data_IF_927818025508
#
_entry.id   IF_927818025508
#
_cell.length_a   1.000
_cell.length_b   1.000
_cell.length_c   1.000
_cell.angle_alpha   90.00
_cell.angle_beta   90.00
_cell.angle_gamma   90.00
#
_symmetry.space_group_name_H-M   'P 1'
#
loop_
_entity.id
_entity.type
_entity.pdbx_description
1 polymer ?
#
# COMPACT_ATOMS: atom_id res chain seq x y z
N UNK A 1 11.16 3.75 4.53
CA UNK A 1 11.61 4.02 3.60
C UNK A 1 13.16 4.67 3.12
N UNK A 2 14.01 4.28 3.66
CA UNK A 2 15.45 5.48 3.28
C UNK A 2 16.04 5.01 1.81
N UNK A 3 15.80 6.13 0.66
CA UNK A 3 16.60 5.57 -0.41
C UNK A 3 17.82 5.72 -0.17
N UNK A 4 18.91 4.54 -0.75
CA UNK A 4 20.09 4.49 -0.71
C UNK A 4 20.96 4.72 -1.87
N UNK A 5 22.09 5.62 -2.05
CA UNK A 5 22.85 5.34 -3.14
C UNK A 5 23.28 4.80 -3.67
N UNK A 6 23.54 4.50 -5.01
CA UNK A 6 24.07 3.74 -5.97
C UNK A 6 25.46 3.55 -5.21
N UNK A 7 25.62 1.87 -4.37
CA UNK A 7 27.23 1.86 -3.91
C UNK A 7 27.38 -0.14 -3.86
N UNK A 8 26.48 -0.22 -3.47
CA UNK A 8 26.19 -1.67 -3.04
C UNK A 8 25.39 -2.17 -3.45
N UNK A 9 25.64 -2.81 -5.10
CA UNK A 9 24.57 -3.48 -5.80
C UNK A 9 24.44 -4.78 -5.15
N UNK A 10 22.90 -4.79 -5.09
CA UNK A 10 22.46 -6.35 -5.07
C UNK A 10 23.28 -7.57 -5.03
N UNK A 11 23.68 -8.41 -4.12
CA UNK A 11 24.41 -9.67 -4.75
C UNK A 11 23.47 -11.15 -4.79
N UNK A 12 22.77 -11.54 -5.77
CA UNK A 12 21.91 -12.28 -5.87
C UNK A 12 22.89 -14.09 -5.40
N UNK A 13 23.70 -14.11 -4.94
CA UNK A 13 24.63 -15.46 -4.74
C UNK A 13 24.43 -15.54 -3.64
N UNK A 14 24.25 -14.21 -2.93
CA UNK A 14 24.03 -14.48 -1.08
C UNK A 14 22.35 -13.88 -0.92
N UNK A 15 21.23 -14.39 -1.80
CA UNK A 15 20.05 -14.05 -1.47
C UNK A 15 19.27 -15.41 -2.57
N UNK A 16 18.27 -16.29 -1.48
CA UNK A 16 17.06 -16.81 -2.22
C UNK A 16 15.94 -16.45 -2.53
N UNK A 17 14.87 -16.96 -3.17
CA UNK A 17 13.14 -16.69 -3.06
C UNK A 17 12.91 -17.74 -2.29
N UNK A 18 11.90 -18.24 -1.92
CA UNK A 18 11.28 -19.39 -1.19
C UNK A 18 9.86 -18.91 -1.33
N UNK A 19 9.07 -20.18 -1.08
CA UNK A 19 7.57 -20.23 -0.71
C UNK A 19 7.40 -20.05 0.88
N UNK A 20 6.76 -18.98 1.26
CA UNK A 20 6.41 -18.88 3.24
C UNK A 20 5.03 -19.15 3.21
N UNK A 21 5.45 -20.31 4.38
CA UNK A 21 3.91 -20.16 5.10
C UNK A 21 3.26 -19.08 5.32
N UNK A 22 2.10 -18.96 5.85
CA UNK A 22 0.87 -18.27 6.02
C UNK A 22 1.57 -17.47 7.76
N UNK A 23 1.91 -18.39 8.59
CA UNK A 23 2.42 -17.98 9.71
C UNK A 23 3.69 -16.65 9.85
N UNK A 24 4.81 -17.65 8.91
CA UNK A 24 6.06 -16.54 8.55
C UNK A 24 5.77 -15.47 7.72
N UNK A 25 5.20 -15.31 6.73
CA UNK A 25 4.90 -14.06 6.17
C UNK A 25 3.76 -13.12 6.86
N UNK A 26 3.19 -13.68 7.90
CA UNK A 26 1.97 -12.56 8.62
C UNK A 26 3.19 -11.50 9.76
N UNK A 27 3.77 -12.30 10.17
CA UNK A 27 4.69 -12.47 11.35
C UNK A 27 5.64 -11.41 10.84
N UNK A 28 6.40 -11.40 9.82
CA UNK A 28 7.27 -10.14 9.34
C UNK A 28 6.02 -9.39 8.09
N UNK A 29 5.27 -9.39 8.01
CA UNK A 29 4.04 -8.49 7.53
C UNK A 29 3.83 -7.67 8.63
N UNK A 30 3.78 -7.94 9.81
CA UNK A 30 3.39 -7.14 11.03
C UNK A 30 4.66 -6.23 11.50
N UNK A 31 5.62 -6.92 11.41
CA UNK A 31 7.09 -6.12 11.86
C UNK A 31 7.29 -5.39 11.10
N UNK A 32 7.23 -5.65 9.44
CA UNK A 32 8.08 -4.39 8.42
C UNK A 32 7.15 -3.37 7.59
N UNK A 33 5.87 -4.22 7.53
CA UNK A 33 4.91 -3.50 6.93
C UNK A 33 4.11 -2.34 7.94
N UNK A 34 4.12 -1.40 6.70
CA UNK A 34 3.63 0.12 7.33
C UNK A 34 1.67 -0.31 7.83
N UNK A 35 1.19 -1.13 7.27
CA UNK A 35 -0.24 -1.82 7.10
C UNK A 35 -0.25 -2.81 8.34
N UNK A 36 0.46 -3.08 8.87
CA UNK A 36 0.81 -4.67 9.62
C UNK A 36 0.31 -5.88 9.25
N UNK A 37 -1.08 -5.55 8.65
CA UNK A 37 -2.00 -6.82 8.85
C UNK A 37 -1.78 -7.16 7.35
N UNK A 38 -1.60 -8.55 7.22
CA UNK A 38 -1.40 -9.64 5.64
C UNK A 38 -2.78 -9.36 5.35
N UNK A 39 -3.14 -9.71 3.83
CA UNK A 39 -4.23 -9.75 3.25
C UNK A 39 -4.23 -11.00 3.05
N UNK A 40 -5.57 -11.72 2.54
CA UNK A 40 -5.97 -13.38 2.39
C UNK A 40 -4.82 -13.38 0.97
N UNK A 41 -3.87 -13.98 0.90
CA UNK A 41 -2.69 -14.10 0.17
C UNK A 41 -3.05 -15.56 -0.93
N UNK A 42 -2.41 -15.98 -2.06
CA UNK A 42 -2.39 -16.97 -3.09
C UNK A 42 -1.19 -17.47 -3.14
N UNK A 43 -0.59 -16.75 -3.40
CA UNK A 43 1.09 -16.81 -2.71
C UNK A 43 2.19 -16.10 -1.89
N UNK A 44 2.72 -16.20 -0.92
CA UNK A 44 3.57 -15.88 -0.76
C UNK A 44 4.80 -15.93 -0.53
N UNK A 45 5.78 -14.82 -1.27
CA UNK A 45 6.82 -15.17 -1.42
C UNK A 45 8.13 -14.62 -0.73
N UNK A 46 9.27 -14.88 0.56
CA UNK A 46 10.20 -14.41 1.33
C UNK A 46 11.37 -14.44 0.41
N UNK A 47 12.31 -13.43 0.81
CA UNK A 47 13.83 -12.77 0.18
C UNK A 47 14.69 -13.85 1.62
N UNK A 48 15.49 -14.82 1.50
CA UNK A 48 16.10 -15.29 2.35
C UNK A 48 17.76 -14.14 2.20
N UNK A 49 18.50 -14.10 3.59
CA UNK A 49 19.73 -13.63 3.10
C UNK A 49 20.42 -14.72 3.41
N UNK A 50 21.26 -15.02 2.94
CA UNK A 50 22.79 -16.12 3.87
C UNK A 50 23.16 -15.54 4.90
N UNK A 51 23.55 -15.71 5.54
CA UNK A 51 24.26 -15.21 6.70
C UNK A 51 25.89 -16.23 6.89
N UNK A 52 26.71 -15.79 7.11
CA UNK A 52 27.82 -16.26 7.17
C UNK A 52 27.85 -16.91 8.51
N UNK A 53 27.56 -16.94 9.57
CA UNK A 53 27.67 -17.28 10.83
C UNK A 53 26.47 -17.72 11.49
N UNK A 54 25.13 -17.34 10.82
CA UNK A 54 23.69 -17.67 11.62
C UNK A 54 22.90 -18.64 10.83
N UNK A 55 21.59 -18.87 10.87
CA UNK A 55 20.72 -18.91 10.20
C UNK A 55 20.67 -17.61 9.54
N UNK A 56 19.78 -18.38 8.20
CA UNK A 56 19.60 -17.36 7.30
C UNK A 56 18.53 -16.18 7.39
N UNK A 57 18.30 -15.01 7.12
CA UNK A 57 18.13 -14.45 7.83
C UNK A 57 16.57 -13.90 6.43
N UNK A 58 15.39 -13.71 7.17
CA UNK A 58 14.12 -13.38 6.33
C UNK A 58 14.44 -12.03 6.13
N UNK A 59 14.31 -11.04 4.85
CA UNK A 59 14.72 -9.67 4.49
C UNK A 59 13.83 -9.25 3.93
N UNK A 60 12.96 -9.93 3.24
CA UNK A 60 11.83 -9.17 2.40
C UNK A 60 10.86 -9.96 1.73
N UNK A 61 9.63 -9.47 1.47
CA UNK A 61 8.07 -10.58 1.54
C UNK A 61 7.39 -9.81 0.39
N UNK A 62 6.66 -10.63 -0.33
CA UNK A 62 6.20 -10.20 -1.69
C UNK A 62 5.30 -11.23 -1.37
N UNK A 63 3.78 -10.72 -1.31
CA UNK A 63 2.46 -11.75 -1.13
C UNK A 63 1.41 -11.11 -2.21
N UNK A 64 1.03 -12.22 -2.81
CA UNK A 64 0.29 -12.18 -3.87
C UNK A 64 -1.08 -12.31 -3.50
N UNK A 65 -1.57 -11.23 -3.44
CA UNK A 65 -3.45 -11.47 -2.65
C UNK A 65 -4.64 -11.56 -3.29
N UNK A 66 -5.25 -12.48 -3.28
CA UNK A 66 -6.77 -12.24 -3.57
C UNK A 66 -7.16 -10.40 -3.33
N UNK A 67 -7.58 -10.10 -4.97
CA UNK A 67 -8.02 -8.33 -4.57
C UNK A 67 -9.47 -8.48 -3.96
N UNK A 68 -9.02 -7.40 -3.63
CA UNK A 68 -10.44 -6.88 -2.78
C UNK A 68 -11.96 -6.96 -3.52
N UNK A 69 -11.79 -6.50 -4.62
CA UNK A 69 -12.84 -6.67 -5.66
C UNK A 69 -12.16 -7.60 -6.95
N UNK A 70 -12.51 -8.39 -7.46
CA UNK A 70 -12.31 -9.50 -8.73
C UNK A 70 -12.41 -8.62 -9.73
N UNK A 71 -13.19 -7.71 -10.13
CA UNK A 71 -13.26 -6.98 -10.95
C UNK A 71 -12.53 -5.87 -11.57
N UNK A 72 -11.39 -5.99 -10.71
CA UNK A 72 -10.08 -5.09 -10.97
C UNK A 72 -9.13 -5.75 -11.68
N UNK A 73 -9.07 -6.84 -11.39
CA UNK A 73 -8.43 -7.63 -12.74
C UNK A 73 -8.56 -7.52 -13.96
N UNK A 74 -10.06 -7.79 -13.98
CA UNK A 74 -10.50 -7.24 -15.30
C UNK A 74 -10.44 -5.64 -16.24
N UNK A 75 -10.48 -5.45 -15.39
CA UNK A 75 -10.43 -3.83 -15.95
C UNK A 75 -9.03 -3.29 -15.57
N UNK A 76 -8.20 -3.47 -15.24
CA UNK A 76 -6.48 -3.09 -15.23
C UNK A 76 -5.90 -4.52 -15.98
N UNK A 77 -6.18 -5.65 -15.92
CA UNK A 77 -4.92 -6.73 -16.45
C UNK A 77 -5.83 -7.34 -17.53
N UNK A 78 -6.81 -7.45 -17.53
CA UNK A 78 -8.07 -8.18 -19.06
C UNK A 78 -7.33 -9.65 -18.50
N UNK A 79 -7.73 -9.88 -17.82
CA UNK A 79 -7.47 -11.30 -16.79
C UNK A 79 -8.63 -11.60 -15.39
N UNK A 80 -8.93 -12.51 -15.39
CA UNK A 80 -9.37 -13.12 -14.08
C UNK A 80 -9.00 -13.61 -13.20
N UNK A 81 -9.41 -14.38 -11.63
CA UNK A 81 -8.92 -15.05 -10.57
C UNK A 81 -7.82 -15.76 -10.83
N UNK A 82 -7.81 -16.39 -12.12
CA UNK A 82 -6.81 -17.67 -12.28
C UNK A 82 -5.69 -17.35 -12.93
N UNK A 83 -5.75 -16.14 -13.66
CA UNK A 83 -4.39 -15.44 -14.36
C UNK A 83 -4.16 -14.14 -13.89
N UNK A 84 -4.59 -13.86 -13.52
CA UNK A 84 -4.74 -12.26 -12.53
C UNK A 84 -4.31 -12.19 -10.71
N UNK A 85 -3.26 -11.53 -10.19
CA UNK A 85 -3.19 -11.37 -9.11
C UNK A 85 -3.21 -10.17 -8.51
N UNK A 86 -3.39 -9.29 -6.95
CA UNK A 86 -2.69 -8.35 -6.53
C UNK A 86 -1.40 -8.47 -6.10
N UNK A 87 -0.07 -7.46 -6.22
CA UNK A 87 0.56 -7.99 -5.13
C UNK A 87 0.20 -6.64 -4.55
N UNK A 88 -0.25 -7.70 -2.76
CA UNK A 88 -0.85 -6.59 -2.19
C UNK A 88 -0.29 -6.03 -0.87
N UNK A 89 1.01 -6.91 -0.24
CA UNK A 89 1.92 -6.35 -0.02
C UNK A 89 3.11 -6.51 -0.18
N UNK A 90 4.47 -5.76 -0.12
CA UNK A 90 5.72 -5.46 -0.56
C UNK A 90 6.69 -5.26 0.11
N UNK A 91 7.44 -5.98 1.07
CA UNK A 91 8.48 -5.02 1.59
C UNK A 91 9.42 -5.54 1.94
N UNK A 92 11.12 -4.90 2.01
CA UNK A 92 12.36 -5.30 1.85
C UNK A 92 12.90 -4.32 3.00
N UNK A 93 13.70 -4.78 3.99
CA UNK A 93 14.25 -3.92 5.08
C UNK A 93 15.30 -3.83 4.79
N UNK A 94 16.00 -3.06 5.66
CA UNK A 94 17.41 -2.56 5.40
C UNK A 94 18.57 -3.24 4.89
N UNK A 95 18.32 -4.24 5.56
CA UNK A 95 19.08 -5.25 5.01
C UNK A 95 19.57 -5.64 3.53
N UNK A 96 18.56 -5.36 2.64
CA UNK A 96 18.48 -5.34 0.86
C UNK A 96 19.08 -4.30 0.59
N UNK A 97 20.04 -4.56 -0.30
CA UNK A 97 21.20 -3.73 -0.76
C UNK A 97 20.40 -3.07 -2.34
N UNK A 98 21.34 -2.46 -2.82
CA UNK A 98 20.14 -1.38 -3.96
C UNK A 98 20.35 -2.16 -5.20
N UNK A 99 18.63 -2.24 -5.65
CA UNK A 99 17.82 -2.70 -6.24
C UNK A 99 17.43 -4.13 -6.35
N UNK A 100 17.56 -4.85 -4.85
CA UNK A 100 16.98 -5.66 -4.38
C UNK A 100 16.00 -6.17 -4.39
N UNK A 101 14.93 -4.60 -4.41
CA UNK A 101 13.05 -5.01 -4.43
C UNK A 101 13.21 -5.14 -6.29
N UNK A 102 13.35 -4.41 -6.98
CA UNK A 102 13.16 -4.80 -8.17
C UNK A 102 13.46 -6.23 -8.91
N UNK A 103 15.08 -7.06 -8.26
CA UNK A 103 15.25 -8.35 -8.30
C UNK A 103 14.43 -9.20 -7.84
N UNK A 104 13.77 -8.99 -6.22
CA UNK A 104 12.76 -10.16 -5.64
C UNK A 104 11.04 -9.66 -6.64
N UNK A 105 10.70 -8.75 -7.27
CA UNK A 105 9.56 -8.90 -8.00
C UNK A 105 10.18 -9.47 -9.02
N UNK A 106 11.02 -9.55 -9.46
CA UNK A 106 11.24 -10.56 -10.88
C UNK A 106 11.39 -11.83 -10.68
N UNK A 107 12.07 -12.35 -9.25
CA UNK A 107 12.69 -13.63 -8.83
C UNK A 107 11.19 -14.51 -7.77
N UNK A 108 10.06 -13.30 -7.39
CA UNK A 108 8.79 -13.79 -7.20
C UNK A 108 7.89 -13.96 -8.08
N UNK A 109 7.90 -13.37 -9.37
CA UNK A 109 7.42 -13.74 -10.65
C UNK A 109 7.57 -14.81 -11.55
N UNK A 110 9.07 -15.16 -11.15
CA UNK A 110 9.62 -16.82 -11.61
C UNK A 110 8.83 -17.73 -10.88
N UNK A 111 9.00 -18.06 -9.43
CA UNK A 111 8.17 -18.90 -8.74
C UNK A 111 6.69 -18.27 -8.91
N UNK A 112 5.77 -17.60 -8.99
CA UNK A 112 4.67 -17.18 -9.86
C UNK A 112 4.54 -17.95 -10.86
N UNK A 113 5.10 -18.35 -11.82
CA UNK A 113 5.14 -18.74 -13.22
C UNK A 113 5.36 -20.34 -12.79
N UNK A 114 5.92 -20.73 -12.00
CA UNK A 114 6.59 -22.14 -11.44
C UNK A 114 4.89 -22.71 -10.88
N UNK A 115 5.03 -22.12 -9.54
CA UNK A 115 3.54 -22.65 -8.62
C UNK A 115 1.97 -22.29 -8.84
N UNK A 116 2.06 -21.36 -10.26
CA UNK A 116 0.57 -20.92 -10.45
C UNK A 116 0.19 -20.48 -12.16
N UNK A 117 -0.92 -20.47 -12.24
CA UNK A 117 -1.43 -19.81 -13.34
C UNK A 117 -1.18 -18.72 -13.78
N UNK A 118 -1.00 -17.95 -12.96
CA UNK A 118 -1.03 -16.10 -12.38
C UNK A 118 0.04 -16.22 -13.64
N UNK A 119 -0.37 -14.89 -14.27
CA UNK A 119 0.93 -14.01 -15.46
C UNK A 119 0.24 -12.50 -15.82
N UNK A 120 -0.45 -12.14 -14.85
CA UNK A 120 -0.61 -10.73 -14.66
C UNK A 120 -0.83 -10.00 -13.40
N UNK A 121 0.13 -9.25 -13.07
CA UNK A 121 -0.23 -8.44 -11.38
C UNK A 121 -0.61 -7.00 -11.61
N UNK A 122 -1.44 -6.96 -10.47
CA UNK A 122 -1.93 -5.39 -10.57
C UNK A 122 -1.26 -4.95 -8.84
N UNK A 123 -0.53 -3.69 -8.61
CA UNK A 123 -0.27 -3.63 -7.77
C UNK A 123 -0.60 -1.79 -7.23
N UNK A 124 -0.39 -1.41 -6.15
CA UNK A 124 -1.48 0.08 -5.76
C UNK A 124 0.23 0.51 -5.46
N UNK A 125 0.30 1.65 -5.73
CA UNK A 125 1.07 2.82 -5.14
C UNK A 125 0.49 4.23 -4.48
N UNK A 126 0.59 4.38 -3.42
CA UNK A 126 -0.06 5.38 -2.50
C UNK A 126 1.40 6.78 -2.94
N UNK A 127 0.09 7.79 -3.40
CA UNK A 127 1.32 9.24 -3.79
C UNK A 127 0.83 10.04 -2.80
N UNK A 128 0.07 10.14 -1.61
CA UNK A 128 -0.29 10.96 -0.77
C UNK A 128 0.81 10.92 0.46
N UNK A 129 1.35 11.82 0.81
CA UNK A 129 2.15 11.51 2.16
C UNK A 129 0.99 11.78 3.79
N UNK A 130 1.02 11.43 4.27
CA UNK A 130 0.48 10.99 5.93
C UNK A 130 0.85 11.70 6.67
N UNK A 131 0.67 12.61 7.64
CA UNK A 131 1.03 12.92 8.56
C UNK A 131 0.46 13.31 9.55
N UNK A 132 0.80 13.12 11.11
CA UNK A 132 0.07 13.89 12.57
C UNK A 132 -0.29 15.04 12.82
N UNK A 133 -0.68 15.22 13.56
CA UNK A 133 -1.37 16.59 14.11
C UNK A 133 -0.42 17.46 14.26
N UNK A 134 1.33 16.80 14.23
CA UNK A 134 2.48 17.59 14.72
C UNK A 134 2.67 18.09 13.64
N UNK A 135 2.48 17.32 12.24
CA UNK A 135 3.27 17.69 10.50
C UNK A 135 4.26 16.69 10.70
N UNK A 136 4.75 15.17 11.78
CA UNK A 136 5.28 14.53 11.77
C UNK A 136 5.04 13.38 9.94
N UNK A 137 5.79 12.74 9.64
CA UNK A 137 5.31 12.02 8.71
C UNK A 137 5.10 11.02 8.79
N UNK A 138 4.28 10.26 8.78
CA UNK A 138 3.05 9.10 9.40
C UNK A 138 3.16 7.95 8.65
N UNK A 139 3.44 8.03 7.12
CA UNK A 139 3.27 7.59 5.95
C UNK A 139 3.94 8.56 4.79
N UNK A 140 4.85 8.03 3.94
CA UNK A 140 5.34 7.94 2.62
C UNK A 140 4.40 8.21 1.78
N UNK A 141 4.37 9.01 0.84
CA UNK A 141 4.17 8.99 -0.36
C UNK A 141 5.21 8.48 -1.30
N UNK A 142 4.41 7.21 -2.42
CA UNK A 142 5.47 7.55 -3.42
C UNK A 142 5.00 7.24 -4.97
N UNK A 143 5.87 7.24 -5.89
CA UNK A 143 5.66 7.07 -7.02
C UNK A 143 5.75 5.82 -7.94
N UNK A 144 5.67 4.62 -6.83
CA UNK A 144 6.39 3.24 -7.54
C UNK A 144 7.51 2.97 -8.15
N UNK A 145 8.68 4.16 -8.22
CA UNK A 145 9.79 3.71 -8.97
C UNK A 145 10.28 2.41 -9.04
N UNK A 146 10.15 1.36 -8.40
CA UNK A 146 10.07 0.13 -7.92
C UNK A 146 9.54 -0.69 -9.02
N UNK A 147 8.14 -0.13 -9.40
CA UNK A 147 6.93 -0.84 -10.92
C UNK A 147 8.03 -0.30 -12.17
N UNK A 148 8.56 0.80 -12.07
CA UNK A 148 9.06 1.35 -13.60
C UNK A 148 10.50 0.55 -13.54
N UNK A 149 10.96 0.46 -12.72
CA UNK A 149 12.42 0.07 -12.82
C UNK A 149 12.06 -1.82 -13.31
N UNK A 150 10.76 -2.58 -13.31
CA UNK A 150 10.56 -3.91 -13.42
C UNK A 150 9.70 -3.52 -15.14
N UNK A 151 9.60 -2.49 -15.13
CA UNK A 151 9.22 -1.72 -16.73
C UNK A 151 7.31 -2.46 -16.35
N UNK A 152 7.15 -2.42 -15.07
CA UNK A 152 5.22 -2.08 -15.12
C UNK A 152 4.85 -1.22 -15.57
N UNK A 153 3.83 -1.35 -16.62
CA UNK A 153 2.72 -0.32 -17.08
C UNK A 153 1.64 0.26 -15.70
N UNK A 154 1.89 1.90 -16.12
CA UNK A 154 1.05 2.45 -15.27
C UNK A 154 -0.70 2.58 -15.94
N UNK A 155 -1.24 1.94 -15.15
CA UNK A 155 -3.05 1.94 -15.96
C UNK A 155 -3.44 2.99 -15.27
N UNK A 156 -3.26 3.90 -14.98
CA UNK A 156 -4.05 5.15 -14.04
C UNK A 156 -4.35 5.02 -12.52
N UNK A 157 -5.06 5.34 -11.75
CA UNK A 157 -5.07 5.77 -10.69
C UNK A 157 -6.58 4.43 -10.35
N UNK A 158 -6.76 4.19 -8.85
CA UNK A 158 -8.07 4.25 -8.18
C UNK A 158 -9.05 4.68 -8.36
N UNK A 159 -10.24 4.48 -8.06
CA UNK A 159 -11.24 5.60 -7.37
C UNK A 159 -10.89 6.95 -6.31
N UNK A 160 -10.73 8.59 -7.01
CA UNK A 160 -10.57 9.24 -6.27
C UNK A 160 -11.54 9.05 -4.48
N UNK A 161 -10.85 9.47 -3.38
CA UNK A 161 -12.28 9.21 -2.30
C UNK A 161 -11.54 9.88 -1.44
N UNK A 162 -12.51 10.24 -0.21
CA UNK A 162 -12.31 11.01 1.20
C UNK A 162 -11.96 10.05 2.15
N UNK A 163 -10.48 10.23 2.99
CA UNK A 163 -9.98 9.57 4.17
C UNK A 163 -10.03 10.49 4.97
N UNK A 164 -10.61 9.34 6.14
CA UNK A 164 -10.42 10.01 7.40
C UNK A 164 -9.60 9.96 8.10
N UNK A 165 -8.37 10.67 8.73
CA UNK A 165 -7.65 10.45 9.36
C UNK A 165 -7.81 10.84 11.27
N UNK A 166 -6.93 9.59 11.73
CA UNK A 166 -6.78 9.88 13.47
C UNK A 166 -5.62 11.12 13.32
N UNK A 167 -5.99 12.17 14.78
CA UNK A 167 -5.01 12.88 15.15
C UNK A 167 -3.19 12.41 14.86
N UNK A 168 -3.16 10.98 15.12
CA UNK A 168 -2.15 10.24 14.25
C UNK A 168 -1.68 9.82 13.04
N UNK A 169 -2.04 10.35 12.64
CA UNK A 169 -2.31 10.32 10.79
C UNK A 169 -2.52 8.53 10.46
N UNK A 170 -3.00 8.13 11.06
CA UNK A 170 -3.64 6.58 10.78
C UNK A 170 -5.13 7.03 9.88
N UNK A 171 -5.38 5.53 8.67
CA UNK A 171 -6.83 6.04 8.07
C UNK A 171 -7.39 5.34 8.85
N UNK A 172 -8.85 6.06 9.02
CA UNK A 172 -9.76 4.87 9.62
C UNK A 172 -10.50 4.92 8.56
N UNK A 173 -10.67 3.09 8.46
CA UNK A 173 -10.87 2.80 6.99
C UNK A 173 -12.77 2.45 7.08
N UNK A 174 -13.38 2.73 5.61
CA UNK A 174 -14.20 2.68 5.65
C UNK A 174 -15.16 1.63 5.95
N UNK A 175 -14.61 0.24 5.77
CA UNK A 175 -14.94 -1.15 5.60
C UNK A 175 -15.15 -0.79 7.98
N UNK A 176 -14.27 -0.33 8.50
CA UNK A 176 -13.87 -0.79 9.62
C UNK A 176 -15.34 0.04 10.63
N UNK A 177 -15.70 1.27 9.92
CA UNK A 177 -17.29 2.00 10.25
C UNK A 177 -18.34 1.45 9.28
N UNK A 178 -18.35 0.87 8.17
CA UNK A 178 -19.18 0.13 7.66
C UNK A 178 -19.70 -1.98 8.74
N UNK A 179 -18.51 -1.99 9.42
CA UNK A 179 -18.88 -2.65 10.47
C UNK A 179 -19.54 -2.62 11.40
N UNK A 180 -19.05 -1.04 12.17
CA UNK A 180 -19.76 -0.92 13.12
C UNK A 180 -21.55 -0.39 13.09
N UNK A 181 -21.71 0.26 11.80
CA UNK A 181 -22.85 0.90 11.40
C UNK A 181 -23.85 -0.46 10.90
N UNK A 182 -23.45 -1.73 10.87
CA UNK A 182 -24.02 -3.05 10.21
C UNK A 182 -24.48 -4.17 10.98
N UNK A 183 -23.43 -3.66 12.65
CA UNK A 183 -23.41 -4.84 13.20
C UNK A 183 -22.95 -5.83 13.25
N UNK A 184 -21.72 -5.84 11.69
CA UNK A 184 -21.60 -7.42 11.55
C UNK A 184 -20.24 -7.73 12.53
N UNK A 185 -20.05 -8.58 11.65
CA UNK A 185 -18.41 -9.60 12.48
C UNK A 185 -17.52 -8.56 12.66
N UNK A 186 -16.39 -8.38 14.00
CA UNK A 186 -15.92 -7.43 13.92
C UNK A 186 -15.79 -5.90 14.05
N UNK A 187 -17.37 -6.09 14.56
CA UNK A 187 -17.86 -4.47 14.89
C UNK A 187 -17.19 -4.46 16.18
N UNK A 188 -16.91 -4.99 17.40
CA UNK A 188 -16.37 -4.67 18.85
C UNK A 188 -14.79 -3.98 18.43
N UNK A 189 -14.44 -4.42 17.47
CA UNK A 189 -12.60 -4.61 17.17
C UNK A 189 -12.70 -3.33 16.72
N UNK A 190 -13.59 -2.98 15.84
CA UNK A 190 -13.54 -1.70 14.76
C UNK A 190 -13.78 -0.62 15.97
N UNK A 191 -14.83 -0.63 16.35
CA UNK A 191 -15.19 0.03 17.54
C UNK A 191 -13.83 0.39 18.56
N UNK A 192 -13.33 -0.51 19.33
CA UNK A 192 -11.92 -0.29 19.75
C UNK A 192 -10.76 0.26 19.19
N UNK A 193 -11.14 0.41 17.85
CA UNK A 193 -10.05 0.83 16.94
C UNK A 193 -9.92 2.51 16.88
N UNK A 194 -11.72 2.54 16.98
CA UNK A 194 -11.91 4.01 17.24
C UNK A 194 -11.90 4.86 18.51
N UNK A 195 -12.29 4.15 19.58
CA UNK A 195 -11.40 4.52 20.34
C UNK A 195 -10.20 5.38 21.01
N UNK A 196 -8.73 4.01 20.47
CA UNK A 196 -8.04 4.15 20.57
C UNK A 196 -7.54 5.43 19.79
N UNK A 197 -8.20 5.78 18.32
CA UNK A 197 -7.88 7.03 17.58
C UNK A 197 -8.48 7.77 18.15
N UNK A 198 -9.03 7.94 19.53
CA UNK A 198 -9.45 9.11 19.97
C UNK A 198 -11.35 9.51 19.87
N UNK A 199 -11.85 8.78 19.36
CA UNK A 199 -13.44 8.75 19.66
C UNK A 199 -13.76 8.86 20.75
N UNK A 200 -14.59 9.18 20.73
CA UNK A 200 -15.74 9.69 22.04
C UNK A 200 -16.44 8.06 22.22
N UNK A 201 -16.94 8.13 23.78
CA UNK A 201 -17.94 6.71 23.54
C UNK A 201 -19.15 6.64 23.30
N UNK A 202 -19.66 5.25 22.52
CA UNK A 202 -20.95 5.48 22.38
C UNK A 202 -22.27 5.76 23.70
N UNK A 203 -22.97 6.90 23.12
CA UNK A 203 -23.48 6.91 24.47
C UNK A 203 -24.69 6.12 24.68
N UNK A 204 -25.25 5.95 25.90
CA UNK A 204 -26.84 5.15 26.27
C UNK A 204 -27.63 5.21 25.31
N UNK A 205 -28.01 4.26 24.63
CA UNK A 205 -28.93 3.93 23.49
C UNK A 205 -28.92 4.58 22.56
N UNK A 206 -27.65 5.16 21.95
CA UNK A 206 -27.36 5.60 20.79
C UNK A 206 -26.84 4.52 19.88
N UNK A 207 -28.00 4.61 17.96
CA UNK A 207 -27.90 3.52 17.65
C UNK A 207 -26.41 3.52 16.45
N UNK A 208 -25.59 2.67 16.68
CA UNK A 208 -24.61 2.04 15.75
C UNK A 208 -23.95 3.58 14.88
N UNK A 209 -25.00 3.59 14.06
CA UNK A 209 -25.25 4.50 12.71
C UNK A 209 -24.87 5.99 13.10
N UNK A 210 -25.35 6.56 14.31
CA UNK A 210 -25.42 7.48 15.06
C UNK A 210 -24.60 7.59 15.33
N UNK A 211 -23.86 6.78 16.00
CA UNK A 211 -22.66 7.08 16.73
C UNK A 211 -21.34 7.12 15.86
N UNK A 212 -21.49 6.55 14.90
CA UNK A 212 -20.49 6.33 13.95
C UNK A 212 -20.22 8.05 13.46
N UNK A 213 -21.37 8.70 12.93
CA UNK A 213 -21.89 10.08 12.46
C UNK A 213 -21.14 11.06 13.67
N UNK A 214 -21.45 10.90 14.97
CA UNK A 214 -21.24 12.06 15.83
C UNK A 214 -19.82 12.04 15.94
N UNK A 215 -19.02 10.18 16.20
CA UNK A 215 -17.85 10.39 16.32
C UNK A 215 -16.87 10.65 15.58
N UNK A 216 -17.09 10.66 13.73
CA UNK A 216 -16.68 10.93 12.65
C UNK A 216 -16.42 12.48 12.26
N UNK A 217 -17.53 13.71 13.82
CA UNK A 217 -17.65 14.79 13.80
C UNK A 217 -17.06 15.57 14.62
N UNK A 218 -16.04 14.54 15.68
CA UNK A 218 -15.58 15.11 16.67
C UNK A 218 -14.26 15.54 16.40
N UNK A 219 -13.07 16.61 17.03
CA UNK A 219 -12.34 17.32 16.30
C UNK A 219 -10.90 15.70 16.66
N UNK A 220 -11.12 14.51 16.67
CA UNK A 220 -10.02 13.26 16.53
C UNK A 220 -9.53 13.15 15.29
N UNK A 221 -10.99 13.46 14.41
CA UNK A 221 -10.51 13.19 12.94
C UNK A 221 -10.19 14.43 12.46
N UNK A 222 -9.61 13.75 11.24
CA UNK A 222 -9.17 15.13 9.82
C UNK A 222 -9.88 14.19 8.43
N UNK A 223 -10.52 15.26 7.56
CA UNK A 223 -10.71 14.57 6.01
C UNK A 223 -9.76 15.04 5.17
N UNK A 224 -9.52 14.19 4.56
CA UNK A 224 -8.16 14.47 3.11
C UNK A 224 -8.80 14.07 1.98
N UNK A 225 -8.99 14.71 0.83
CA UNK A 225 -8.80 14.26 -0.14
C UNK A 225 -7.94 13.47 -1.03
N UNK A 226 -8.30 12.38 -1.79
CA UNK A 226 -7.26 11.15 -1.82
C UNK A 226 -7.67 11.13 -3.46
N UNK A 227 -6.65 11.72 -4.50
CA UNK A 227 -6.47 11.59 -5.57
C UNK A 227 -6.93 9.99 -6.61
N UNK A 228 -6.68 8.85 -5.70
CA UNK A 228 -6.82 7.71 -5.67
C UNK A 228 -5.57 7.23 -6.16
N UNK A 229 -4.63 5.52 -6.09
CA UNK A 229 -3.55 5.58 -5.67
C UNK A 229 -3.16 4.88 -6.93
N UNK A 230 -2.01 5.00 -7.74
CA UNK A 230 -1.62 4.61 -8.90
C UNK A 230 -1.60 3.35 -9.46
N UNK A 231 -1.69 2.68 -9.98
CA UNK A 231 -2.66 1.39 -10.63
C UNK A 231 -1.09 0.85 -11.50
N UNK A 232 -0.63 -0.20 -11.19
CA UNK A 232 0.82 -0.43 -11.43
C UNK A 232 0.22 -2.01 -12.48
N UNK A 233 0.14 -2.34 -13.97
CA UNK A 233 0.20 -3.61 -14.09
C UNK A 233 1.29 -4.11 -14.65
N UNK A 234 1.79 -5.57 -14.85
CA UNK A 234 3.17 -6.35 -15.14
C UNK A 234 2.66 -7.59 -15.64
N UNK A 235 3.30 -8.31 -16.54
CA UNK A 235 3.18 -9.57 -16.82
C UNK A 235 3.91 -10.49 -16.30
N UNK A 236 3.82 -11.57 -15.90
CA UNK A 236 4.92 -12.61 -15.42
C UNK A 236 4.93 -13.92 -15.82
N UNK A 237 5.70 -14.66 -16.14
CA UNK A 237 6.37 -15.62 -16.90
C UNK A 237 7.44 -15.35 -17.71
N UNK A 238 7.12 -16.14 -18.88
CA UNK A 238 8.14 -16.17 -19.88
C UNK A 238 8.24 -15.11 -20.49
N UNK A 239 9.32 -14.75 -22.10
CA UNK A 239 9.28 -13.33 -22.63
C UNK A 239 7.91 -13.21 -23.85
N UNK A 240 7.50 -14.33 -23.99
CA UNK A 240 5.87 -14.36 -25.05
C UNK A 240 5.13 -13.81 -23.87
N UNK A 241 4.66 -15.02 -22.85
CA UNK A 241 3.82 -14.42 -21.54
C UNK A 241 3.76 -12.92 -21.77
N UNK A 242 5.10 -12.72 -21.07
CA UNK A 242 4.86 -11.19 -20.57
C UNK A 242 4.50 -10.18 -21.46
N UNK A 243 5.05 -10.93 -23.03
CA UNK A 243 4.52 -9.78 -23.76
C UNK A 243 2.96 -9.69 -24.52
N UNK A 244 2.39 -11.05 -24.43
CA UNK A 244 1.00 -10.84 -24.73
C UNK A 244 0.37 -10.42 -23.38
N UNK A 245 0.65 -10.50 -22.32
CA UNK A 245 0.05 -9.44 -20.96
C UNK A 245 0.15 -8.30 -21.38
N UNK A 246 1.15 -7.66 -21.49
CA UNK A 246 1.72 -6.68 -22.07
C UNK A 246 0.69 -6.04 -22.94
N UNK A 247 0.53 -6.43 -24.09
CA UNK A 247 -0.41 -6.08 -25.47
C UNK A 247 -2.02 -6.21 -24.82
N UNK A 248 -2.05 -6.84 -23.67
CA UNK A 248 -3.47 -6.85 -23.76
C UNK A 248 -3.64 -5.59 -22.69
N UNK A 249 -3.34 -5.58 -21.67
CA UNK A 249 -3.21 -3.69 -20.83
C UNK A 249 -3.13 -2.71 -21.94
N UNK A 250 -2.89 -2.77 -23.22
CA UNK A 250 -2.65 -1.30 -24.08
C UNK A 250 -1.32 -0.31 -23.40
N UNK A 251 -0.74 0.74 -23.85
CA UNK A 251 0.15 1.07 -23.95
C UNK A 251 0.99 1.45 -22.48
N UNK A 252 0.12 1.61 -21.86
CA UNK A 252 0.27 2.33 -20.86
C UNK A 252 0.84 3.99 -20.55
N UNK A 253 0.61 4.32 -19.32
CA UNK A 253 0.60 6.08 -19.42
C UNK A 253 1.91 6.22 -18.86
N UNK A 254 2.49 7.31 -19.12
CA UNK A 254 3.62 7.94 -18.59
C UNK A 254 3.56 7.76 -17.02
N UNK A 255 5.16 7.54 -16.48
CA UNK A 255 5.12 7.70 -15.32
C UNK A 255 5.01 9.13 -14.84
N UNK A 256 4.74 8.87 -13.52
CA UNK A 256 4.46 10.14 -12.48
C UNK A 256 6.35 10.32 -11.63
N UNK A 257 6.31 12.13 -12.01
CA UNK A 257 7.48 12.61 -11.66
C UNK A 257 7.55 13.45 -10.32
N UNK A 258 6.03 13.96 -9.92
CA UNK A 258 6.39 14.16 -8.65
C UNK A 258 5.02 13.90 -8.07
N UNK A 259 5.47 13.85 -6.67
CA UNK A 259 4.31 13.43 -5.65
C UNK A 259 3.41 14.97 -5.48
N UNK A 260 1.89 14.30 -5.65
CA UNK A 260 0.83 15.14 -5.30
C UNK A 260 1.23 16.14 -3.62
N UNK A 261 1.22 17.12 -3.89
CA UNK A 261 0.82 17.79 -2.07
C UNK A 261 -0.09 17.10 -1.45
N UNK A 262 0.35 16.66 -0.18
CA UNK A 262 -0.68 16.45 0.98
C UNK A 262 -1.82 17.96 1.01
N UNK A 263 -2.97 18.10 0.42
CA UNK A 263 -4.11 18.63 0.89
C UNK A 263 -4.99 18.49 2.01
N UNK A 264 -4.25 18.81 3.21
CA UNK A 264 -5.03 18.97 4.68
C UNK A 264 -6.34 19.57 4.21
N UNK A 265 -7.81 18.99 3.69
CA UNK A 265 -8.94 20.34 3.62
C UNK A 265 -8.61 21.17 5.52
N UNK A 266 -8.15 22.12 5.00
CA UNK A 266 -7.84 23.32 6.38
C UNK A 266 -9.04 23.43 6.20
N UNK A 267 -9.55 23.78 7.77
CA UNK A 267 -11.11 24.23 8.35
C UNK A 267 -10.50 25.74 7.67
N UNK A 268 -10.39 26.62 7.44
CA UNK A 268 -10.21 28.05 7.41
C UNK A 268 -10.58 28.62 8.85
N UNK A 269 -9.85 28.87 9.14
CA UNK A 269 -10.25 29.69 10.59
C UNK A 269 -9.26 31.04 9.90
N UNK A 270 -9.44 31.81 9.27
CA UNK A 270 -9.52 33.56 9.38
C UNK A 270 -8.33 34.20 10.30
N UNK A 271 -7.01 34.28 9.61
CA UNK A 271 -6.26 35.42 10.03
C UNK A 271 -6.16 36.53 8.82
N UNK A 272 -6.88 37.00 9.17
CA UNK A 272 -7.76 38.76 8.46
C UNK A 272 -6.02 39.19 8.91
N UNK A 273 -5.55 40.17 8.34
CA UNK A 273 -4.56 41.85 8.80
C UNK A 273 -3.27 41.29 9.24
N UNK A 274 -2.12 41.38 9.38
CA UNK A 274 -1.39 42.15 9.11
C UNK A 274 -0.53 42.36 8.09
N UNK A 275 0.05 43.16 7.09
CA UNK A 275 0.57 44.16 6.83
C UNK A 275 1.00 44.91 6.17
N UNK A 276 0.82 45.07 4.69
CA UNK A 276 1.79 45.14 3.36
C UNK A 276 3.13 46.14 3.69
N UNK A 277 3.99 46.15 2.76
CA UNK A 277 5.36 46.87 2.61
C UNK A 277 6.58 46.41 3.16
N UNK A 278 7.90 46.62 2.69
CA UNK A 278 8.16 47.63 1.38
C UNK A 278 9.69 47.14 0.84
N UNK A 279 9.45 47.36 -0.21
CA UNK A 279 10.81 47.04 -1.11
C UNK A 279 12.01 46.59 -0.58
N UNK A 280 12.24 46.17 -2.20
CA UNK A 280 13.79 46.08 -2.78
C UNK A 280 15.10 46.23 -2.09
N UNK A 281 16.02 45.62 -2.71
CA UNK A 281 17.72 45.13 -2.90
C UNK A 281 18.43 44.23 -2.93
#
# INVERSE_FOLDING_TARGET
MSFRPAGELFNPDRHEVVLLNDTDAKAFCAAHHYASAMPPARLRVGLMRKMAFSADALVGLAVFSVPMQNAVLEKYLKADMETGAELGRFVCTEAVEGNGESWLIRAACRLLQRETKIRSIVSYCDPVPRVDEFGNITKFGHLGTIYQAVSAKLLGRSSPRTLVLSRSGQVISERALSKIRAGESGAAYAYRQLLAAGAPEREWGEEPGDYVRRALSSDAFTRIRHPGNYVYGMGCGNKLERRLVSTRMGPGLPYPKAQPASVASGNERTSANMGLNVFAA
#
